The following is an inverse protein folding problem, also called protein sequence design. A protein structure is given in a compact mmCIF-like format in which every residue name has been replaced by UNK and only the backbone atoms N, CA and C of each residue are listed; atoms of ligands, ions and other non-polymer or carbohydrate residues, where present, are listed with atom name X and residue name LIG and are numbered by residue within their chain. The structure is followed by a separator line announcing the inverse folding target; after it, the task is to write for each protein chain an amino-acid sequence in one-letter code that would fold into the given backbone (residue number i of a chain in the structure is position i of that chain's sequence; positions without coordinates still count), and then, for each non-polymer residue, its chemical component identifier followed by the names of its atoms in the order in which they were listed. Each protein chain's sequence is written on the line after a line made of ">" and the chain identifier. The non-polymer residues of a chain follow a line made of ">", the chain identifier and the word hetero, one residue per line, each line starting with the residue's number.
data_IF_663516599300
#
_entry.id   IF_663516599300
#
_cell.length_a   1.000
_cell.length_b   1.000
_cell.length_c   1.000
_cell.angle_alpha   90.00
_cell.angle_beta   90.00
_cell.angle_gamma   90.00
#
_symmetry.space_group_name_H-M   'P 1'
#
loop_
_entity.id
_entity.type
_entity.pdbx_description
1 polymer ?
#
# COMPACT_ATOMS: atom_id res chain seq x y z
N UNK A 1 -23.40 -32.66 8.93
CA UNK A 1 -22.48 -31.29 9.91
C UNK A 1 -21.76 -30.82 8.60
N UNK A 2 -22.13 -29.61 7.92
CA UNK A 2 -21.48 -29.09 7.14
C UNK A 2 -19.99 -28.55 7.39
N UNK A 3 -19.23 -28.83 7.15
CA UNK A 3 -18.13 -28.66 7.63
C UNK A 3 -17.58 -27.33 7.32
N UNK A 4 -16.94 -26.29 8.19
CA UNK A 4 -16.93 -24.98 8.38
C UNK A 4 -15.68 -24.86 7.64
N UNK A 5 -15.40 -23.84 6.80
CA UNK A 5 -14.73 -23.29 5.80
C UNK A 5 -13.35 -22.35 6.83
N UNK A 6 -12.33 -22.83 6.38
CA UNK A 6 -11.06 -22.53 7.33
C UNK A 6 -10.74 -21.10 6.79
N UNK A 7 -10.12 -19.97 6.94
CA UNK A 7 -9.18 -18.86 6.38
C UNK A 7 -7.77 -19.58 6.72
N UNK A 8 -6.95 -20.23 5.90
CA UNK A 8 -5.70 -20.68 6.12
C UNK A 8 -4.43 -19.53 6.18
N UNK A 9 -4.83 -18.43 5.84
CA UNK A 9 -4.17 -16.96 5.84
C UNK A 9 -4.78 -15.89 4.57
N UNK A 10 -4.34 -14.50 5.44
CA UNK A 10 -5.14 -13.87 5.07
C UNK A 10 -3.54 -12.57 4.43
N UNK A 11 -4.02 -11.56 3.30
CA UNK A 11 -2.82 -10.92 2.74
C UNK A 11 -3.61 -9.42 2.94
N UNK A 12 -2.65 -8.67 2.85
CA UNK A 12 -3.06 -6.93 2.74
C UNK A 12 -1.63 -6.78 1.67
N UNK A 13 -2.02 -6.29 0.82
CA UNK A 13 -1.20 -5.39 -0.25
C UNK A 13 -0.79 -3.61 0.07
N UNK A 14 -0.32 -2.76 0.59
CA UNK A 14 -0.82 -1.79 0.86
C UNK A 14 -0.40 -1.09 -0.54
N UNK A 15 0.96 -1.06 -1.05
CA UNK A 15 1.47 -0.99 -2.32
C UNK A 15 1.10 -1.93 -3.58
N UNK A 16 0.07 -1.15 -4.59
CA UNK A 16 0.10 -2.11 -5.67
C UNK A 16 0.91 -2.91 -6.43
N UNK A 17 1.06 -3.83 -6.86
CA UNK A 17 2.35 -4.52 -7.47
C UNK A 17 3.53 -4.78 -6.44
N UNK A 18 3.67 -4.62 -5.05
CA UNK A 18 4.82 -4.77 -4.32
C UNK A 18 3.95 -6.11 -3.31
N UNK A 19 4.99 -6.45 -2.55
CA UNK A 19 4.86 -7.93 -1.60
C UNK A 19 3.70 -7.44 -0.49
N UNK A 20 3.26 -8.79 -0.13
CA UNK A 20 1.90 -8.33 0.81
C UNK A 20 2.17 -8.82 1.97
N UNK A 21 1.56 -8.31 2.81
CA UNK A 21 1.59 -8.39 4.30
C UNK A 21 1.34 -9.45 5.17
N UNK A 22 1.61 -10.28 5.56
CA UNK A 22 0.34 -11.64 6.11
C UNK A 22 0.00 -11.14 7.88
N UNK A 23 -1.05 -11.17 7.63
CA UNK A 23 -2.40 -10.96 8.99
C UNK A 23 -2.63 -11.67 9.17
N UNK A 24 -3.13 -11.64 10.39
CA UNK A 24 -4.05 -12.64 11.64
C UNK A 24 -5.81 -12.34 11.36
N UNK A 25 -5.77 -10.76 10.52
CA UNK A 25 -7.14 -10.28 10.64
C UNK A 25 -6.90 -8.86 10.23
N UNK A 26 -8.17 -8.72 9.35
CA UNK A 26 -8.18 -7.27 8.62
C UNK A 26 -9.55 -6.91 8.73
N UNK A 27 -9.75 -5.19 8.70
CA UNK A 27 -11.08 -4.58 8.98
C UNK A 27 -11.37 -4.75 7.69
N UNK A 28 -12.87 -4.80 7.22
CA UNK A 28 -13.52 -5.04 6.04
C UNK A 28 -14.29 -3.75 5.47
N UNK A 29 -14.11 -2.93 4.80
CA UNK A 29 -14.35 -1.72 4.31
C UNK A 29 -15.41 -2.35 3.23
N UNK A 30 -16.45 -1.52 2.29
CA UNK A 30 -16.82 -1.11 1.40
C UNK A 30 -16.46 -1.52 0.04
N UNK A 31 -14.67 -0.95 0.26
CA UNK A 31 -13.66 -0.99 -0.86
C UNK A 31 -12.75 -2.29 -0.93
N UNK A 32 -13.04 -3.14 0.49
CA UNK A 32 -11.81 -4.30 0.35
C UNK A 32 -11.25 -4.09 1.65
N UNK A 33 -10.34 -4.50 2.46
CA UNK A 33 -9.43 -4.74 3.47
C UNK A 33 -9.03 -3.52 3.17
N UNK A 34 -9.27 -2.60 5.08
CA UNK A 34 -8.61 -1.49 5.13
C UNK A 34 -6.86 -1.75 4.94
N UNK A 35 -6.58 -0.73 4.42
CA UNK A 35 -5.16 -0.80 3.55
C UNK A 35 -4.29 -0.86 2.66
N UNK A 36 -5.49 -1.97 1.71
CA UNK A 36 -5.41 -2.90 1.07
C UNK A 36 -5.38 -1.96 -0.13
N UNK A 37 -4.28 -1.66 -1.24
CA UNK A 37 -4.39 -1.52 -2.26
C UNK A 37 -4.38 0.67 -2.30
N UNK A 38 -4.00 0.65 -1.03
CA UNK A 38 -4.63 2.41 -0.70
C UNK A 38 -2.78 3.23 -1.41
N UNK A 39 -1.75 2.69 -1.96
CA UNK A 39 -0.58 3.55 -2.43
C UNK A 39 -0.55 2.52 -3.70
N UNK A 40 0.11 3.54 -4.48
CA UNK A 40 1.00 2.78 -5.56
C UNK A 40 2.11 3.48 -6.37
N UNK A 41 3.02 3.06 -7.07
CA UNK A 41 3.97 3.60 -7.98
C UNK A 41 3.52 4.15 -9.34
N UNK A 42 3.86 5.66 -9.19
CA UNK A 42 3.53 5.92 -11.06
C UNK A 42 5.01 6.17 -11.34
N UNK A 43 4.71 6.56 -12.82
CA UNK A 43 6.23 7.24 -13.37
C UNK A 43 5.94 8.95 -13.69
N UNK A 44 6.79 9.45 -14.69
CA UNK A 44 6.72 10.94 -14.55
C UNK A 44 5.55 11.63 -15.11
N UNK A 45 4.96 10.69 -15.82
CA UNK A 45 3.27 10.52 -16.71
C UNK A 45 2.14 10.36 -16.00
N UNK A 46 2.55 10.08 -14.57
CA UNK A 46 1.19 9.51 -13.96
C UNK A 46 0.94 8.14 -13.98
N UNK A 47 1.42 7.65 -14.66
CA UNK A 47 1.30 6.14 -15.35
C UNK A 47 1.26 5.37 -14.21
N UNK A 48 0.52 4.64 -13.40
CA UNK A 48 1.10 3.65 -12.49
C UNK A 48 1.67 2.05 -13.27
N UNK A 49 3.03 2.02 -12.58
CA UNK A 49 3.61 0.85 -12.42
C UNK A 49 2.97 -0.28 -12.11
N UNK A 50 3.30 -1.55 -12.99
CA UNK A 50 2.97 -3.30 -12.70
C UNK A 50 3.88 -4.07 -12.61
N UNK A 51 3.50 -4.86 -11.56
CA UNK A 51 4.42 -6.05 -11.46
C UNK A 51 4.63 -6.68 -12.30
N UNK A 52 3.83 -6.76 -13.59
CA UNK A 52 4.32 -7.35 -15.49
C UNK A 52 5.00 -6.39 -15.77
N UNK A 53 5.20 -5.64 -15.65
CA UNK A 53 5.85 -4.61 -16.59
C UNK A 53 7.45 -4.43 -15.87
N UNK A 54 7.12 -4.31 -14.54
CA UNK A 54 8.80 -4.10 -13.16
C UNK A 54 8.66 -5.17 -12.69
N UNK A 55 9.45 -6.36 -12.87
CA UNK A 55 8.96 -7.38 -11.42
C UNK A 55 9.90 -7.40 -10.45
N UNK A 56 10.45 -6.12 -10.90
CA UNK A 56 11.84 -5.82 -9.23
C UNK A 56 10.67 -5.13 -8.30
N UNK A 57 9.27 -4.95 -8.39
CA UNK A 57 8.36 -4.53 -7.55
C UNK A 57 7.79 -5.75 -6.59
N UNK A 58 8.03 -7.20 -6.86
CA UNK A 58 7.80 -7.91 -6.20
C UNK A 58 8.98 -8.34 -4.61
N UNK A 59 9.97 -6.61 -4.91
CA UNK A 59 10.77 -7.34 -3.36
C UNK A 59 10.82 -5.97 -3.02
N UNK A 60 9.82 -5.06 -3.28
CA UNK A 60 9.35 -3.87 -2.04
C UNK A 60 8.68 -4.37 -1.65
N UNK A 61 8.90 -4.25 0.23
CA UNK A 61 8.41 -5.01 0.92
C UNK A 61 7.98 -4.01 2.09
N UNK A 62 6.56 -3.49 1.62
CA UNK A 62 5.66 -3.02 2.72
C UNK A 62 5.62 -3.45 3.83
N UNK A 63 5.81 -2.67 5.10
CA UNK A 63 5.47 -2.91 6.58
C UNK A 63 4.62 -1.73 7.37
N UNK A 64 3.34 -2.12 7.95
CA UNK A 64 2.41 -1.16 8.39
C UNK A 64 2.42 -1.83 10.14
N UNK A 65 1.80 -0.79 10.79
CA UNK A 65 2.45 -0.83 12.44
C UNK A 65 1.40 -2.17 12.43
N UNK A 66 1.39 -2.72 13.98
CA UNK A 66 0.35 -3.94 14.20
C UNK A 66 -0.42 -3.48 14.16
N UNK A 67 -1.01 -2.75 15.01
CA UNK A 67 -2.18 -2.26 15.73
C UNK A 67 -3.08 -1.70 14.19
N UNK A 68 -2.63 -1.49 12.82
CA UNK A 68 -3.23 -1.20 12.06
C UNK A 68 -4.26 -1.60 11.06
N UNK A 69 -4.16 -3.06 11.68
CA UNK A 69 -5.13 -4.11 11.62
C UNK A 69 -6.04 -4.84 12.37
N UNK A 70 -5.99 -3.60 13.43
CA UNK A 70 -7.12 -3.88 14.84
C UNK A 70 -8.73 -3.21 14.14
N UNK A 71 -9.10 -3.44 14.85
CA UNK A 71 -10.95 -2.74 14.63
C UNK A 71 -10.85 -1.10 15.35
N UNK A 72 -11.12 0.15 14.95
CA UNK A 72 -11.07 0.74 15.16
C UNK A 72 -10.05 1.89 14.96
N UNK A 73 -8.83 1.12 14.92
CA UNK A 73 -6.97 1.70 15.01
C UNK A 73 -7.35 3.22 14.13
N UNK A 74 -6.55 3.89 14.23
CA UNK A 74 -6.48 5.61 13.13
C UNK A 74 -5.16 5.78 13.39
N UNK A 75 -4.63 5.92 12.16
CA UNK A 75 -2.88 6.72 12.26
C UNK A 75 -3.14 8.03 13.16
N UNK A 76 -2.07 7.84 13.66
CA UNK A 76 -1.30 9.15 15.01
C UNK A 76 -0.07 9.64 13.97
N UNK A 77 0.19 10.58 14.46
CA UNK A 77 1.24 11.89 13.85
C UNK A 77 2.85 10.33 13.97
N UNK A 78 3.01 9.30 14.43
CA UNK A 78 4.20 8.94 14.91
C UNK A 78 3.68 7.35 13.91
N UNK A 79 2.64 7.03 13.09
CA UNK A 79 2.31 5.90 12.05
C UNK A 79 2.89 6.24 10.74
N UNK A 80 3.84 5.22 10.79
CA UNK A 80 4.37 4.99 9.19
C UNK A 80 4.20 3.84 8.18
N UNK A 81 4.12 4.22 7.46
CA UNK A 81 4.37 2.65 6.21
C UNK A 81 5.74 3.13 5.82
N UNK A 82 6.22 1.70 6.46
CA UNK A 82 8.09 1.10 6.55
C UNK A 82 8.04 0.95 4.67
N UNK A 83 8.98 1.09 4.02
CA UNK A 83 9.17 0.44 3.03
C UNK A 83 10.52 0.07 2.35
N UNK A 84 10.88 -0.89 2.39
CA UNK A 84 12.16 -2.08 1.92
C UNK A 84 12.51 -2.58 0.90
N UNK A 85 13.49 -2.39 0.15
CA UNK A 85 13.75 -3.03 -1.11
C UNK A 85 15.06 -2.96 -0.83
N UNK A 86 15.88 -4.37 -1.46
CA UNK A 86 17.61 -4.63 -1.61
C UNK A 86 18.34 -3.50 -2.57
N UNK A 87 19.31 -3.08 -1.26
CA UNK A 87 20.18 -2.36 -1.59
C UNK A 87 19.85 -1.39 -1.31
N UNK A 88 18.61 -0.70 -0.83
CA UNK A 88 17.82 0.77 -0.59
C UNK A 88 17.45 0.95 1.36
N UNK A 89 17.83 1.83 1.54
CA UNK A 89 17.31 2.84 2.89
C UNK A 89 16.05 2.68 3.34
N UNK A 90 15.50 1.88 4.43
CA UNK A 90 14.38 2.31 4.69
C UNK A 90 13.60 3.24 4.30
N UNK A 91 12.46 3.55 3.49
CA UNK A 91 11.76 4.89 3.50
C UNK A 91 10.71 4.77 4.43
N UNK A 92 10.51 5.97 5.07
CA UNK A 92 9.09 6.17 6.10
C UNK A 92 8.28 6.70 5.76
N UNK A 93 6.66 6.62 4.79
CA UNK A 93 5.81 7.52 4.42
C UNK A 93 4.90 7.25 5.38
N UNK A 94 4.33 8.50 6.35
CA UNK A 94 3.54 9.15 7.31
C UNK A 94 2.17 8.88 7.01
N UNK A 95 1.24 8.25 7.89
CA UNK A 95 0.11 7.32 7.31
C UNK A 95 -0.95 8.33 7.62
N UNK A 96 -0.94 9.67 7.96
CA UNK A 96 -1.51 10.78 7.89
C UNK A 96 -1.31 11.31 6.43
N UNK A 97 -3.04 11.62 6.18
CA UNK A 97 -3.28 12.35 4.91
C UNK A 97 -2.14 13.24 4.00
N UNK A 98 -1.66 13.30 3.40
CA UNK A 98 -0.15 14.02 2.55
C UNK A 98 -1.10 15.45 2.19
N UNK A 99 -0.38 16.61 2.21
CA UNK A 99 -0.58 17.97 1.57
C UNK A 99 -0.91 17.92 0.04
N UNK A 100 -0.16 16.99 -0.09
CA UNK A 100 -0.10 17.50 -1.74
C UNK A 100 -0.74 16.28 -3.14
N UNK A 101 -0.77 16.74 -3.47
CA UNK A 101 -2.15 16.11 -5.12
C UNK A 101 -1.52 15.81 -6.10
N UNK A 102 -0.93 14.96 -6.70
CA UNK A 102 -0.93 14.18 -8.02
C UNK A 102 -2.35 14.05 -9.07
N UNK A 103 -2.10 15.05 -9.93
CA UNK A 103 -2.60 15.04 -10.90
C UNK A 103 -2.70 14.36 -11.87
N UNK A 104 -3.38 13.76 -12.86
CA UNK A 104 -3.62 12.74 -14.14
C UNK A 104 -2.81 11.70 -13.53
N UNK A 105 -3.38 10.68 -12.54
CA UNK A 105 -2.72 9.45 -12.39
C UNK A 105 -3.88 8.65 -12.75
N UNK A 106 -2.96 7.48 -13.60
CA UNK A 106 -3.63 6.79 -14.33
C UNK A 106 -3.53 5.32 -14.50
N UNK A 107 -4.48 4.40 -14.15
CA UNK A 107 -4.66 3.07 -14.52
C UNK A 107 -5.23 2.01 -14.94
N UNK A 108 -5.02 1.65 -16.36
CA UNK A 108 -5.85 1.28 -17.31
C UNK A 108 -6.83 2.10 -17.36
N UNK A 109 -7.97 1.84 -17.47
CA UNK A 109 -9.11 2.66 -17.82
C UNK A 109 -9.61 3.88 -16.91
N UNK A 110 -8.96 4.01 -15.56
CA UNK A 110 -9.27 4.78 -14.51
C UNK A 110 -8.27 5.66 -14.90
N UNK A 111 -8.42 6.80 -14.45
CA UNK A 111 -7.79 8.23 -14.07
C UNK A 111 -8.05 9.22 -13.47
N UNK A 112 -7.74 9.57 -12.54
CA UNK A 112 -8.44 10.56 -11.18
C UNK A 112 -6.76 11.70 -10.99
N UNK A 113 -6.77 12.00 -9.56
CA UNK A 113 -5.68 12.84 -9.28
C UNK A 113 -5.68 11.33 -7.97
N UNK A 114 -4.47 11.67 -6.94
CA UNK A 114 -3.90 11.00 -5.75
C UNK A 114 -2.90 12.04 -4.80
N UNK A 115 -2.94 11.40 -3.89
CA UNK A 115 -2.01 11.99 -3.01
C UNK A 115 -0.21 11.84 -3.32
N UNK A 116 0.22 12.77 -3.14
CA UNK A 116 1.54 12.13 -3.34
C UNK A 116 2.40 12.66 -2.28
N UNK A 117 3.43 11.29 -1.95
CA UNK A 117 4.29 11.22 -0.83
C UNK A 117 5.32 12.32 -0.42
N UNK A 118 5.73 13.07 -1.81
CA UNK A 118 7.26 13.71 -1.85
C UNK A 118 7.62 13.39 -2.14
N UNK A 119 8.78 14.09 -2.16
CA UNK A 119 10.04 13.78 -3.26
C UNK A 119 11.16 13.37 -2.90
N UNK A 120 10.93 13.07 -1.51
CA UNK A 120 11.35 11.59 -0.27
C UNK A 120 11.55 10.21 -0.73
N UNK A 121 10.11 9.85 -0.87
CA UNK A 121 9.12 8.76 -1.76
C UNK A 121 9.69 8.68 -3.23
N UNK A 122 9.77 10.39 -3.67
CA UNK A 122 9.51 9.61 -5.41
C UNK A 122 11.32 9.92 -5.38
N UNK A 123 12.13 10.19 -5.24
CA UNK A 123 13.87 9.68 -4.99
C UNK A 123 14.36 8.72 -4.71
N UNK A 124 13.23 8.06 -3.88
CA UNK A 124 13.65 6.43 -2.93
C UNK A 124 12.96 5.33 -4.39
#
# INVERSE_FOLDING_TARGET
>A
MEQALKIQSLFIYPIKSCRGISVSQATVTPTGFQWDRYWLVVNYRGKAYTQKLEPKLALVEPELPKEAFFEDWEPTMTSFLVVRAPGMSPLKIPMTKPSYVAEGVSMWEWSGSAFDEGEDAAKW
#
